data_IF_330979266209
#
_entry.id   IF_330979266209
#
_cell.length_a   1.000
_cell.length_b   1.000
_cell.length_c   1.000
_cell.angle_alpha   90.00
_cell.angle_beta   90.00
_cell.angle_gamma   90.00
#
_symmetry.space_group_name_H-M   'P 1'
#
loop_
_entity.id
_entity.type
_entity.pdbx_description
1 polymer ?
#
# COMPACT_ATOMS: atom_id res chain seq x y z
N UNK A 1 27.04 9.83 -30.91
CA UNK A 1 25.76 9.32 -30.24
C UNK A 1 26.00 8.68 -28.85
N UNK A 2 25.97 9.61 -27.94
CA UNK A 2 26.27 9.45 -26.32
C UNK A 2 25.84 8.14 -25.85
N UNK A 3 26.17 7.56 -25.03
CA UNK A 3 26.00 6.25 -24.64
C UNK A 3 25.02 6.10 -23.27
N UNK A 4 23.72 6.38 -23.56
CA UNK A 4 22.92 6.89 -22.53
C UNK A 4 22.47 5.33 -21.72
N UNK A 5 23.30 4.35 -21.71
CA UNK A 5 23.36 3.10 -20.50
C UNK A 5 24.04 3.87 -19.06
N UNK A 6 24.46 4.64 -18.49
CA UNK A 6 24.98 5.31 -17.29
C UNK A 6 24.13 5.91 -16.69
N UNK A 7 23.05 6.39 -16.93
CA UNK A 7 21.86 7.49 -16.18
C UNK A 7 21.38 6.41 -15.45
N UNK A 8 21.38 6.33 -13.82
CA UNK A 8 20.73 6.14 -12.57
C UNK A 8 18.70 5.80 -13.01
N UNK A 9 18.08 4.92 -13.45
CA UNK A 9 16.58 4.56 -12.96
C UNK A 9 15.84 5.30 -11.84
N UNK A 10 17.04 5.38 -11.05
CA UNK A 10 16.50 5.61 -9.59
C UNK A 10 17.39 6.78 -9.16
N UNK A 11 16.49 7.87 -9.15
CA UNK A 11 17.35 9.18 -8.16
C UNK A 11 16.83 9.16 -6.84
N UNK A 12 17.50 8.94 -5.46
CA UNK A 12 16.69 9.15 -4.34
C UNK A 12 16.96 10.89 -3.65
N UNK A 13 16.08 11.15 -4.09
CA UNK A 13 16.24 12.62 -3.49
C UNK A 13 15.77 13.24 -1.67
N UNK A 14 16.70 13.64 -1.11
CA UNK A 14 16.54 13.90 0.18
C UNK A 14 15.81 14.65 -0.07
N UNK A 15 14.35 14.57 1.03
CA UNK A 15 13.42 15.38 0.98
C UNK A 15 13.66 16.82 1.65
N UNK A 16 12.96 17.90 0.43
CA UNK A 16 12.93 19.06 1.19
C UNK A 16 11.75 19.32 2.44
N UNK A 17 12.76 20.26 3.48
CA UNK A 17 11.52 20.45 4.60
C UNK A 17 11.91 19.51 5.89
N UNK A 18 13.06 19.19 5.93
CA UNK A 18 13.63 18.23 7.20
C UNK A 18 14.36 19.36 7.85
N UNK A 19 14.68 20.30 7.78
CA UNK A 19 14.93 21.28 9.10
C UNK A 19 13.82 21.81 9.72
N UNK A 20 12.93 22.25 8.98
CA UNK A 20 11.54 22.59 9.73
C UNK A 20 10.95 21.21 10.99
N UNK A 21 11.13 20.39 10.18
CA UNK A 21 10.73 18.77 10.92
C UNK A 21 11.39 18.82 11.55
N UNK A 22 12.78 18.72 11.65
CA UNK A 22 14.12 18.63 13.33
C UNK A 22 13.57 19.99 13.81
N UNK A 23 13.30 21.13 13.57
CA UNK A 23 13.62 21.74 14.64
C UNK A 23 11.92 21.36 15.36
N UNK A 24 10.86 21.36 14.84
CA UNK A 24 9.41 20.85 15.62
C UNK A 24 10.07 19.22 16.66
N UNK A 25 10.96 18.74 15.78
CA UNK A 25 10.85 17.41 16.67
C UNK A 25 11.56 17.56 18.16
N UNK A 26 12.84 18.85 18.03
CA UNK A 26 13.49 19.17 18.77
C UNK A 26 13.04 20.19 20.06
N UNK A 27 12.16 20.64 19.65
CA UNK A 27 11.04 21.64 20.95
C UNK A 27 10.33 20.60 21.59
N UNK A 28 9.43 19.62 20.71
CA UNK A 28 8.49 18.51 21.31
C UNK A 28 9.75 17.91 21.86
N UNK A 29 10.67 17.71 22.06
CA UNK A 29 11.56 16.75 22.97
C UNK A 29 11.75 17.41 23.61
N UNK A 30 12.36 19.15 23.81
CA UNK A 30 12.24 19.72 24.88
C UNK A 30 11.69 19.37 26.01
N UNK A 31 10.42 19.56 25.11
CA UNK A 31 9.32 19.92 26.12
C UNK A 31 8.65 18.26 26.94
N UNK A 32 8.85 17.36 26.56
CA UNK A 32 9.11 16.14 27.41
C UNK A 32 10.20 16.33 28.31
N UNK A 33 11.61 16.45 28.01
CA UNK A 33 12.50 16.39 29.17
C UNK A 33 11.99 17.45 30.27
N UNK A 34 11.56 18.25 29.70
CA UNK A 34 11.54 19.25 30.93
C UNK A 34 10.07 18.66 31.52
N UNK A 35 9.21 18.12 31.21
CA UNK A 35 8.23 17.42 31.93
C UNK A 35 8.84 16.42 33.17
N UNK A 36 9.61 15.62 32.72
CA UNK A 36 10.27 14.54 33.18
C UNK A 36 10.88 15.00 34.02
N UNK A 37 12.06 15.71 34.13
CA UNK A 37 12.89 16.55 35.22
C UNK A 37 11.73 17.05 36.09
N UNK A 38 10.43 18.03 35.70
CA UNK A 38 10.05 18.72 36.65
C UNK A 38 9.12 17.67 37.93
N UNK A 39 8.99 16.44 36.79
CA UNK A 39 8.53 15.21 37.55
C UNK A 39 9.32 14.95 38.75
N UNK A 40 9.97 14.34 38.12
CA UNK A 40 11.64 14.20 39.39
C UNK A 40 12.02 14.94 40.32
N UNK A 41 12.21 16.06 40.54
CA UNK A 41 12.31 16.79 41.21
C UNK A 41 10.87 17.26 42.18
N UNK A 42 9.83 17.64 41.58
CA UNK A 42 8.65 17.72 42.62
C UNK A 42 8.04 16.27 42.67
N UNK A 43 8.59 15.53 43.22
CA UNK A 43 8.64 14.04 43.95
C UNK A 43 7.45 14.27 45.10
N UNK A 44 6.85 13.85 45.15
CA UNK A 44 5.79 14.09 46.82
C UNK A 44 6.36 13.33 47.38
N UNK A 45 7.61 12.98 48.59
CA UNK A 45 8.06 12.51 49.66
C UNK A 45 6.53 12.51 50.69
N UNK A 46 5.33 12.02 50.45
CA UNK A 46 4.47 11.89 51.40
C UNK A 46 3.72 11.03 51.51
N UNK A 47 5.29 10.56 53.04
CA UNK A 47 5.39 8.92 53.54
C UNK A 47 3.70 8.88 54.22
N UNK A 48 2.57 9.14 53.74
CA UNK A 48 1.20 8.89 54.89
C UNK A 48 0.20 8.44 53.55
N UNK A 49 0.66 8.49 52.22
CA UNK A 49 -1.01 8.10 51.72
C UNK A 49 -0.16 7.39 50.54
N UNK A 50 -0.03 6.35 50.51
CA UNK A 50 -0.21 5.32 49.46
C UNK A 50 -0.25 5.36 47.94
N UNK A 51 -1.97 5.12 47.93
CA UNK A 51 -2.39 5.26 46.93
C UNK A 51 -1.77 6.61 45.75
N UNK A 52 -1.50 7.87 46.84
CA UNK A 52 -0.99 8.80 45.74
C UNK A 52 0.62 8.89 45.18
N UNK A 53 0.73 8.06 46.06
CA UNK A 53 2.51 7.57 45.10
C UNK A 53 2.23 6.72 44.21
N UNK A 54 1.62 5.44 44.47
CA UNK A 54 1.22 4.81 43.24
C UNK A 54 0.37 5.02 41.85
N UNK A 55 -0.54 6.11 42.00
CA UNK A 55 -1.01 7.23 41.26
C UNK A 55 -0.28 8.11 40.31
N UNK A 56 1.15 8.92 41.28
CA UNK A 56 1.83 9.37 40.86
C UNK A 56 3.25 8.26 39.87
N UNK A 57 3.50 7.40 40.40
CA UNK A 57 4.30 6.30 39.96
C UNK A 57 3.59 6.17 37.97
N UNK A 58 2.16 5.57 38.66
CA UNK A 58 1.75 5.33 37.28
C UNK A 58 1.41 6.20 36.02
N UNK A 59 1.36 7.68 36.88
CA UNK A 59 1.54 8.73 35.21
C UNK A 59 3.06 9.33 35.08
N UNK A 60 3.96 9.05 35.80
CA UNK A 60 5.18 9.02 35.75
C UNK A 60 5.48 8.10 34.83
N UNK A 61 5.17 6.32 34.85
CA UNK A 61 5.69 5.50 34.13
C UNK A 61 4.92 5.74 32.35
N UNK A 62 3.23 6.27 32.46
CA UNK A 62 3.15 6.74 31.76
C UNK A 62 3.62 7.53 30.57
N UNK A 63 4.20 8.79 31.15
CA UNK A 63 5.18 10.03 30.54
C UNK A 63 6.52 9.35 29.76
N UNK A 64 7.21 8.39 30.56
CA UNK A 64 8.10 7.68 29.75
C UNK A 64 7.92 6.98 28.61
N UNK A 65 6.83 6.23 28.72
CA UNK A 65 6.32 5.41 27.53
C UNK A 65 5.94 5.81 26.80
N UNK A 66 4.82 7.38 26.49
CA UNK A 66 4.97 8.26 25.50
C UNK A 66 6.06 8.74 25.12
N UNK A 67 7.30 9.28 25.75
CA UNK A 67 8.64 9.71 25.24
C UNK A 67 9.29 8.54 24.44
N UNK A 68 9.63 7.26 25.08
CA UNK A 68 9.98 6.33 24.50
C UNK A 68 9.21 6.04 22.43
N UNK A 69 7.80 6.18 22.42
CA UNK A 69 7.41 6.10 21.71
C UNK A 69 7.71 7.36 21.15
N UNK A 70 7.64 8.33 21.42
CA UNK A 70 7.87 9.75 20.30
C UNK A 70 9.53 9.36 19.92
N UNK A 71 9.88 8.84 20.72
CA UNK A 71 11.83 8.95 20.45
C UNK A 71 11.68 7.86 19.18
N UNK A 72 10.86 6.79 18.97
CA UNK A 72 10.96 5.83 17.83
C UNK A 72 10.48 6.24 16.73
N UNK A 73 9.12 6.71 16.72
CA UNK A 73 8.71 7.78 15.82
C UNK A 73 9.53 9.04 15.39
N UNK A 74 10.52 9.32 16.17
CA UNK A 74 11.41 10.33 15.21
C UNK A 74 12.30 9.96 14.59
N UNK A 75 13.10 8.66 15.29
CA UNK A 75 13.92 7.66 14.76
C UNK A 75 13.32 7.60 13.19
N UNK A 76 11.93 7.05 12.68
CA UNK A 76 11.68 6.16 11.78
C UNK A 76 11.32 7.50 11.08
N UNK A 77 11.31 8.56 10.95
CA UNK A 77 11.11 9.72 10.43
C UNK A 77 12.33 10.75 10.32
N UNK A 78 13.64 10.45 10.59
CA UNK A 78 14.85 10.98 10.82
C UNK A 78 15.42 10.89 9.43
N UNK A 79 14.93 10.47 8.28
CA UNK A 79 15.53 10.43 7.27
C UNK A 79 14.76 9.52 6.00
N UNK A 80 13.47 10.69 5.32
CA UNK A 80 12.64 10.11 4.34
C UNK A 80 13.83 9.80 3.18
N UNK A 81 13.47 8.74 2.77
CA UNK A 81 14.42 8.87 1.56
C UNK A 81 13.07 8.86 0.44
N UNK A 82 13.00 9.62 -0.53
CA UNK A 82 11.90 9.64 -1.74
C UNK A 82 12.95 9.23 -2.96
N UNK A 83 11.83 8.18 -3.48
CA UNK A 83 12.92 7.24 -4.61
C UNK A 83 11.75 7.89 -6.28
N UNK A 84 12.01 8.52 -6.58
CA UNK A 84 12.06 9.05 -7.88
C UNK A 84 12.27 7.88 -9.08
N UNK A 85 11.38 7.40 -9.85
CA UNK A 85 11.45 7.00 -11.02
C UNK A 85 11.15 7.19 -12.55
N UNK A 86 12.57 7.38 -13.30
CA UNK A 86 12.56 8.20 -14.64
C UNK A 86 12.02 6.86 -15.89
N UNK A 87 11.09 6.69 -16.28
CA UNK A 87 10.18 5.65 -16.89
C UNK A 87 10.90 5.83 -18.11
N UNK A 88 11.21 7.41 -18.92
CA UNK A 88 11.83 8.01 -20.18
C UNK A 88 12.93 7.53 -20.33
N UNK A 89 13.63 6.66 -19.38
CA UNK A 89 15.12 6.24 -19.66
C UNK A 89 14.50 4.54 -19.33
N UNK A 90 13.98 3.90 -18.56
CA UNK A 90 13.79 2.79 -18.91
C UNK A 90 13.02 2.24 -19.76
N UNK A 91 11.75 2.90 -20.69
CA UNK A 91 12.09 2.91 -21.95
C UNK A 91 12.84 2.75 -23.13
N UNK A 92 13.63 3.95 -22.88
CA UNK A 92 15.17 3.96 -23.72
C UNK A 92 15.89 2.59 -23.72
N UNK A 93 16.21 1.96 -22.71
CA UNK A 93 16.80 1.15 -22.02
C UNK A 93 16.11 -0.63 -22.29
N UNK A 94 15.20 -0.53 -21.98
CA UNK A 94 14.50 -1.96 -22.09
C UNK A 94 13.28 -1.93 -22.56
N UNK A 95 13.05 -1.54 -23.22
CA UNK A 95 11.82 -1.27 -24.08
C UNK A 95 11.31 -3.36 -24.50
N UNK A 96 12.54 -3.11 -25.52
CA UNK A 96 12.53 -4.94 -26.03
C UNK A 96 12.57 -5.72 -24.89
N UNK A 97 13.31 -5.77 -23.39
CA UNK A 97 13.71 -6.88 -22.77
C UNK A 97 13.04 -6.25 -21.62
N UNK A 98 11.68 -5.96 -21.04
CA UNK A 98 10.34 -5.52 -20.48
C UNK A 98 10.09 -7.15 -19.36
N UNK A 99 10.33 -7.19 -18.58
CA UNK A 99 9.74 -8.49 -17.95
C UNK A 99 8.15 -8.89 -17.65
N UNK A 100 7.52 -10.27 -17.57
CA UNK A 100 6.28 -10.42 -17.61
C UNK A 100 5.90 -10.48 -17.00
N UNK A 101 4.47 -9.25 -15.99
CA UNK A 101 4.08 -9.00 -15.13
C UNK A 101 2.60 -9.91 -15.03
N UNK A 102 2.39 -10.24 -13.28
CA UNK A 102 1.23 -10.41 -13.75
C UNK A 102 0.27 -9.94 -12.54
N UNK A 103 -0.97 -9.41 -12.62
CA UNK A 103 -1.35 -8.60 -11.72
C UNK A 103 -2.53 -9.81 -11.06
N UNK A 104 -2.65 -9.70 -9.84
CA UNK A 104 -3.76 -10.43 -9.25
C UNK A 104 -4.48 -9.60 -8.57
N UNK A 105 -5.70 -9.71 -9.05
CA UNK A 105 -7.03 -8.75 -8.28
C UNK A 105 -8.55 -9.59 -7.57
N UNK A 106 -7.80 -9.54 -6.20
CA UNK A 106 -8.95 -10.27 -5.65
C UNK A 106 -10.05 -9.58 -4.73
N UNK A 107 -11.18 -10.32 -4.77
CA UNK A 107 -12.59 -9.70 -4.32
C UNK A 107 -12.66 -10.62 -3.35
N UNK A 108 -13.53 -9.88 -2.11
CA UNK A 108 -13.30 -10.06 -0.81
C UNK A 108 -15.36 -10.73 -1.07
N UNK A 109 -16.00 -10.07 -1.53
CA UNK A 109 -17.78 -9.96 -1.98
C UNK A 109 -18.00 -9.64 -2.74
N UNK A 110 -18.75 -9.80 -3.42
CA UNK A 110 -19.33 -9.17 -4.70
C UNK A 110 -20.85 -8.51 -4.22
N UNK A 111 -21.27 -8.39 -3.07
CA UNK A 111 -22.55 -7.85 -2.40
C UNK A 111 -21.95 -6.78 -1.24
N UNK A 112 -20.76 -6.54 -0.64
CA UNK A 112 -20.01 -5.64 -0.44
C UNK A 112 -19.42 -4.55 -1.01
N UNK A 113 -19.29 -5.27 -2.26
CA UNK A 113 -17.91 -4.59 -2.80
C UNK A 113 -18.90 -4.54 -4.79
N UNK A 114 -19.92 -3.26 -5.00
CA UNK A 114 -20.54 -3.35 -6.18
C UNK A 114 -20.06 -3.83 -7.43
N UNK A 115 -19.91 -4.63 -8.43
CA UNK A 115 -19.55 -5.35 -9.41
C UNK A 115 -18.90 -4.63 -10.35
N UNK A 116 -19.34 -3.29 -10.83
CA UNK A 116 -19.29 -2.53 -10.96
C UNK A 116 -17.64 -1.76 -11.29
N UNK A 117 -17.44 -1.70 -9.71
CA UNK A 117 -15.88 -1.02 -9.27
C UNK A 117 -14.88 -2.34 -9.44
N UNK A 118 -14.88 -3.68 -9.51
CA UNK A 118 -14.05 -4.26 -9.84
C UNK A 118 -13.92 -4.54 -11.16
N UNK A 119 -14.93 -4.44 -12.14
CA UNK A 119 -14.69 -3.93 -13.83
C UNK A 119 -14.10 -3.01 -13.87
N UNK A 120 -14.58 -1.93 -13.23
CA UNK A 120 -13.62 -0.51 -14.09
C UNK A 120 -12.17 -0.91 -13.42
N UNK A 121 -11.70 -1.50 -12.35
CA UNK A 121 -10.45 -2.44 -11.80
C UNK A 121 -9.55 -2.57 -12.65
N UNK A 122 -10.54 -3.53 -13.09
CA UNK A 122 -10.18 -4.53 -14.41
C UNK A 122 -9.44 -3.71 -15.35
N UNK A 123 -10.46 -2.85 -15.93
CA UNK A 123 -10.31 -2.35 -17.28
C UNK A 123 -9.61 -1.30 -17.05
N UNK A 124 -9.07 -0.57 -15.49
CA UNK A 124 -7.87 0.28 -15.43
C UNK A 124 -6.75 -0.55 -15.84
N UNK A 125 -6.87 -1.81 -15.30
CA UNK A 125 -5.22 -2.58 -15.07
C UNK A 125 -5.37 -3.11 -16.71
N UNK A 126 -6.18 -3.16 -17.48
CA UNK A 126 -6.12 -3.59 -19.22
C UNK A 126 -5.60 -2.18 -20.00
N UNK A 127 -6.14 -1.06 -19.15
CA UNK A 127 -5.87 0.20 -20.04
C UNK A 127 -3.93 0.73 -20.15
N UNK A 128 -3.16 -0.27 -18.80
CA UNK A 128 -1.70 -0.11 -18.95
C UNK A 128 -1.32 0.06 -19.80
N UNK A 129 -0.43 1.20 -20.27
CA UNK A 129 0.66 1.41 -21.29
C UNK A 129 1.94 0.07 -21.21
N UNK A 130 1.74 -1.32 -21.37
CA UNK A 130 2.92 -2.34 -20.93
C UNK A 130 2.31 -3.26 -22.29
N UNK A 131 3.56 -3.90 -22.78
CA UNK A 131 3.31 -4.92 -23.87
C UNK A 131 2.42 -6.29 -23.44
N UNK A 132 1.26 -6.41 -24.39
CA UNK A 132 0.10 -7.75 -23.66
C UNK A 132 0.55 -8.61 -23.73
N UNK A 133 1.91 -8.94 -24.65
CA UNK A 133 2.32 -10.19 -24.34
C UNK A 133 2.68 -10.73 -23.07
N UNK A 134 2.98 -9.60 -22.42
CA UNK A 134 3.68 -9.53 -20.60
C UNK A 134 3.01 -9.41 -19.84
N UNK A 135 1.89 -8.94 -20.19
CA UNK A 135 0.51 -8.45 -19.03
C UNK A 135 -0.45 -9.51 -18.99
N UNK A 136 -0.52 -10.35 -17.88
CA UNK A 136 -1.47 -11.06 -17.65
C UNK A 136 -2.20 -10.91 -16.21
N UNK A 137 -3.52 -10.80 -16.46
CA UNK A 137 -4.17 -10.35 -15.22
C UNK A 137 -5.23 -11.38 -14.89
N UNK A 138 -5.27 -11.43 -13.57
CA UNK A 138 -5.84 -12.93 -12.29
C UNK A 138 -7.01 -12.43 -11.80
N UNK A 139 -7.94 -12.43 -11.58
CA UNK A 139 -9.24 -12.41 -10.91
C UNK A 139 -9.38 -13.73 -9.59
N UNK A 140 -9.47 -13.24 -8.91
CA UNK A 140 -9.55 -14.09 -7.47
C UNK A 140 -10.92 -14.04 -6.93
N UNK A 141 -11.85 -14.61 -6.65
CA UNK A 141 -13.21 -14.43 -5.87
C UNK A 141 -12.84 -15.43 -4.68
N UNK A 142 -12.61 -14.58 -3.65
CA UNK A 142 -12.36 -15.45 -2.31
C UNK A 142 -13.72 -15.05 -1.30
N UNK A 143 -14.83 -14.61 -2.20
CA UNK A 143 -16.53 -14.21 -1.41
C UNK A 143 -16.56 -15.82 -1.41
N UNK A 144 -16.02 -16.35 -2.15
CA UNK A 144 -16.46 -18.35 -1.34
C UNK A 144 -17.92 -18.92 -1.81
N UNK A 145 -18.64 -17.94 -2.67
CA UNK A 145 -19.99 -18.34 -2.90
C UNK A 145 -20.39 -19.18 -3.72
N UNK A 146 -20.25 -20.60 -4.18
CA UNK A 146 -20.82 -21.58 -4.74
C UNK A 146 -22.25 -21.06 -5.41
N UNK A 147 -22.78 -20.04 -4.57
CA UNK A 147 -24.07 -19.48 -4.72
C UNK A 147 -24.69 -18.37 -5.61
N UNK A 148 -23.38 -18.18 -6.50
CA UNK A 148 -23.74 -17.04 -7.12
C UNK A 148 -24.11 -17.77 -8.88
N UNK A 149 -23.86 -18.78 -8.83
CA UNK A 149 -23.56 -19.49 -10.31
C UNK A 149 -25.43 -19.38 -10.84
N UNK A 150 -26.17 -18.76 -9.84
CA UNK A 150 -27.78 -19.22 -10.55
C UNK A 150 -28.30 -17.77 -10.22
N UNK A 151 -27.90 -16.74 -9.69
CA UNK A 151 -28.32 -15.56 -9.67
C UNK A 151 -27.69 -14.33 -10.55
N UNK A 152 -26.55 -15.06 -11.54
CA UNK A 152 -25.98 -14.16 -12.87
C UNK A 152 -27.26 -14.52 -13.67
N UNK A 153 -27.60 -15.76 -14.34
CA UNK A 153 -28.60 -15.13 -14.85
C UNK A 153 -29.75 -15.10 -15.12
N UNK A 154 -30.23 -14.09 -14.37
CA UNK A 154 -31.22 -13.41 -14.15
C UNK A 154 -31.66 -11.86 -13.67
N UNK A 155 -30.28 -11.18 -14.03
CA UNK A 155 -30.01 -9.89 -14.45
C UNK A 155 -29.16 -9.28 -15.51
N UNK A 156 -30.06 -8.53 -16.47
CA UNK A 156 -30.04 -7.76 -17.69
C UNK A 156 -28.49 -7.54 -17.87
N UNK A 157 -27.63 -7.90 -18.03
CA UNK A 157 -25.94 -7.73 -18.27
C UNK A 157 -25.47 -8.83 -18.75
N UNK A 158 -26.39 -10.14 -18.97
CA UNK A 158 -25.59 -11.38 -19.59
C UNK A 158 -25.59 -11.21 -20.98
N UNK A 159 -25.88 -10.21 -21.99
CA UNK A 159 -26.17 -10.15 -23.44
C UNK A 159 -24.66 -9.36 -23.82
N UNK A 160 -23.83 -8.77 -22.86
CA UNK A 160 -22.35 -8.20 -23.03
C UNK A 160 -21.26 -8.92 -22.68
N UNK A 161 -21.46 -9.79 -21.75
CA UNK A 161 -20.44 -11.06 -20.62
C UNK A 161 -20.42 -11.86 -21.78
N UNK A 162 -21.34 -12.21 -22.38
CA UNK A 162 -21.24 -14.23 -22.59
C UNK A 162 -20.33 -14.49 -23.75
N UNK A 163 -20.11 -13.09 -23.77
CA UNK A 163 -18.74 -13.63 -25.19
C UNK A 163 -17.70 -12.19 -25.90
N UNK A 164 -17.20 -11.90 -24.88
CA UNK A 164 -15.82 -11.22 -25.17
C UNK A 164 -15.21 -11.87 -26.07
N UNK A 165 -14.32 -11.65 -26.76
CA UNK A 165 -13.41 -13.02 -27.44
C UNK A 165 -11.89 -12.68 -26.45
N UNK A 166 -11.76 -12.40 -25.12
CA UNK A 166 -11.13 -11.57 -24.00
C UNK A 166 -10.57 -12.33 -22.65
N UNK A 167 -11.70 -13.81 -22.38
CA UNK A 167 -11.90 -14.48 -21.46
C UNK A 167 -11.35 -15.97 -21.71
N UNK A 168 -10.16 -16.53 -21.09
CA UNK A 168 -10.37 -17.69 -20.83
C UNK A 168 -10.17 -18.55 -19.51
N UNK A 169 -11.68 -19.27 -19.11
CA UNK A 169 -11.73 -19.65 -18.42
C UNK A 169 -11.18 -21.16 -18.05
N UNK A 170 -9.79 -21.03 -16.99
CA UNK A 170 -9.05 -22.44 -16.34
C UNK A 170 -9.74 -22.52 -15.04
N UNK A 171 -10.72 -24.01 -15.24
CA UNK A 171 -11.14 -24.11 -14.21
C UNK A 171 -10.28 -24.89 -12.99
N UNK A 172 -9.78 -23.86 -12.01
CA UNK A 172 -9.22 -24.00 -10.80
C UNK A 172 -9.30 -25.22 -9.95
N UNK A 173 -8.40 -25.35 -9.41
CA UNK A 173 -8.89 -27.15 -8.38
C UNK A 173 -9.78 -26.97 -6.95
N UNK A 174 -11.04 -27.24 -7.13
CA UNK A 174 -11.94 -27.06 -6.14
C UNK A 174 -12.15 -26.39 -4.80
N UNK A 175 -11.41 -25.62 -4.11
CA UNK A 175 -11.41 -24.32 -3.54
C UNK A 175 -11.63 -22.78 -3.88
N UNK A 176 -10.86 -22.46 -4.73
CA UNK A 176 -10.60 -20.90 -5.31
C UNK A 176 -11.49 -21.14 -6.79
N UNK A 177 -11.56 -20.31 -7.25
CA UNK A 177 -12.64 -19.66 -8.42
C UNK A 177 -11.50 -18.96 -8.92
N UNK A 178 -10.24 -18.92 -10.09
CA UNK A 178 -9.03 -17.97 -10.40
C UNK A 178 -10.09 -17.65 -12.30
N UNK A 179 -10.45 -16.56 -12.49
CA UNK A 179 -10.54 -16.12 -14.05
C UNK A 179 -9.54 -15.36 -14.01
N UNK A 180 -8.62 -16.17 -15.23
CA UNK A 180 -8.08 -16.08 -16.23
C UNK A 180 -8.04 -14.73 -17.29
N UNK A 181 -8.20 -13.99 -17.23
CA UNK A 181 -7.81 -12.55 -17.99
C UNK A 181 -6.85 -12.55 -18.99
N UNK A 182 -6.85 -12.84 -20.00
CA UNK A 182 -5.77 -12.91 -20.95
C UNK A 182 -5.62 -11.91 -21.72
N UNK A 183 -5.11 -11.04 -21.82
CA UNK A 183 -5.04 -9.70 -23.10
C UNK A 183 -4.46 -9.84 -24.33
N UNK A 184 -5.71 -10.38 -25.53
CA UNK A 184 -5.27 -10.59 -26.77
C UNK A 184 -4.80 -9.29 -27.19
N UNK A 185 -3.79 -9.90 -28.39
CA UNK A 185 -2.52 -9.05 -29.48
C UNK A 185 -3.85 -7.70 -29.77
N UNK A 186 -3.79 -7.24 -29.57
CA UNK A 186 -4.53 -5.63 -29.75
C UNK A 186 -3.24 -5.20 -30.61
N UNK A 187 -3.47 -5.56 -32.09
CA UNK A 187 -2.39 -4.87 -32.99
C UNK A 187 -3.17 -3.58 -33.51
N UNK A 188 -2.86 -2.56 -32.43
CA UNK A 188 -2.88 -1.04 -32.81
C UNK A 188 -2.00 -1.12 -34.67
N UNK A 189 -2.77 -1.35 -35.68
CA UNK A 189 -1.96 -0.72 -37.27
C UNK A 189 -2.04 1.14 -37.09
#
# INVERSE_FOLDING_TARGET
MARNDYLPLFHTKSGKGLVSFRLFAASIFAGVWLILVHRVIHMPSNKGNTLATWAWSGLFLSELWFAFYYLINVLVRWNPAYRNTFKDRLSLRYEKVLPGIDIFVCTADPTVEPPIMVINTVLSVMAYDYPPEKLSVYLSDDGGSDFKLNQQEHGTIDGILKNPPFLSLKPGRKHCSYYLIRIPRLTYH
#
